data_IF_435483030922
#
_entry.id   IF_435483030922
#
_cell.length_a   1.000
_cell.length_b   1.000
_cell.length_c   1.000
_cell.angle_alpha   90.00
_cell.angle_beta   90.00
_cell.angle_gamma   90.00
#
_symmetry.space_group_name_H-M   'P 1'
#
loop_
_entity.id
_entity.type
_entity.pdbx_description
1 polymer ?
#
# COMPACT_ATOMS: atom_id res chain seq x y z
N UNK A 1 52.52 -0.15 -44.92
CA UNK A 1 53.13 -0.51 -43.30
C UNK A 1 52.73 0.97 -42.88
N UNK A 2 52.57 0.68 -42.00
CA UNK A 2 51.79 1.80 -40.93
C UNK A 2 50.61 2.75 -40.77
N UNK A 3 49.93 3.01 -40.20
CA UNK A 3 49.05 2.61 -39.22
C UNK A 3 48.10 3.22 -38.55
N UNK A 4 47.38 2.72 -37.24
CA UNK A 4 45.82 3.23 -36.29
C UNK A 4 44.57 3.07 -36.83
N UNK A 5 44.34 2.07 -36.75
CA UNK A 5 43.08 2.12 -35.45
C UNK A 5 41.98 3.42 -34.99
N UNK A 6 41.26 3.53 -35.72
CA UNK A 6 39.82 4.34 -35.01
C UNK A 6 38.73 3.24 -34.66
N UNK A 7 38.69 2.77 -33.71
CA UNK A 7 37.44 2.18 -32.55
C UNK A 7 36.31 2.81 -33.11
N UNK A 8 35.50 2.23 -33.39
CA UNK A 8 34.03 2.15 -33.32
C UNK A 8 32.97 1.78 -33.98
N UNK A 9 32.43 0.36 -33.08
CA UNK A 9 31.10 0.19 -33.20
C UNK A 9 30.93 -0.37 -31.66
N UNK A 10 30.54 0.02 -31.07
CA UNK A 10 29.00 -0.23 -30.15
C UNK A 10 28.94 -1.11 -29.39
N UNK A 11 29.30 -1.13 -28.15
CA UNK A 11 28.47 -2.27 -27.62
C UNK A 11 26.91 -2.08 -27.03
N UNK A 12 26.17 -2.74 -27.68
CA UNK A 12 24.99 -2.92 -27.22
C UNK A 12 24.70 -3.64 -25.88
N UNK A 13 24.56 -2.58 -24.83
CA UNK A 13 24.11 -2.00 -23.47
C UNK A 13 22.61 -3.29 -23.84
N UNK A 14 23.25 -4.92 -23.38
CA UNK A 14 22.13 -5.48 -22.83
C UNK A 14 21.96 -5.03 -21.12
N UNK A 15 21.06 -4.16 -21.18
CA UNK A 15 20.76 -3.15 -20.09
C UNK A 15 19.70 -4.52 -19.50
N UNK A 16 20.38 -5.43 -18.89
CA UNK A 16 19.75 -6.29 -17.56
C UNK A 16 18.80 -5.39 -16.36
N UNK A 17 18.67 -4.48 -16.56
CA UNK A 17 17.72 -3.92 -15.48
C UNK A 17 16.28 -3.70 -15.80
N UNK A 18 16.05 -5.19 -15.64
CA UNK A 18 14.64 -5.71 -14.97
C UNK A 18 14.82 -5.46 -13.48
N UNK A 19 14.41 -3.97 -13.00
CA UNK A 19 14.14 -3.80 -11.92
C UNK A 19 13.21 -4.67 -11.63
N UNK A 20 13.10 -5.65 -10.98
CA UNK A 20 11.94 -6.19 -9.93
C UNK A 20 11.45 -4.77 -9.95
N UNK A 21 9.99 -4.40 -9.66
CA UNK A 21 9.62 -3.63 -8.71
C UNK A 21 9.07 -4.40 -7.67
N UNK A 22 9.82 -4.75 -6.58
CA UNK A 22 9.07 -5.53 -5.20
C UNK A 22 7.92 -4.33 -5.08
N UNK A 23 6.77 -4.79 -5.09
CA UNK A 23 5.29 -4.86 -4.43
C UNK A 23 5.54 -4.71 -3.15
N UNK A 24 6.30 -4.31 -2.98
CA UNK A 24 5.92 -3.84 -0.86
C UNK A 24 4.83 -3.87 -0.99
N UNK A 25 4.02 -4.71 -0.03
CA UNK A 25 2.81 -4.45 0.78
C UNK A 25 2.92 -3.74 1.32
N UNK A 26 2.41 -1.92 1.01
CA UNK A 26 2.32 -1.16 2.40
C UNK A 26 1.49 -1.08 3.13
N UNK A 27 1.82 -2.03 4.31
CA UNK A 27 1.00 -1.68 5.72
C UNK A 27 1.35 -0.84 6.33
N UNK A 28 0.20 -0.47 7.17
CA UNK A 28 0.66 0.33 7.82
C UNK A 28 0.58 -0.34 9.53
N UNK A 29 -0.46 -1.16 9.55
CA UNK A 29 -0.93 -1.39 11.01
C UNK A 29 -0.94 -2.73 10.68
N UNK A 30 0.24 -4.10 10.37
CA UNK A 30 -0.55 -5.29 9.85
C UNK A 30 -0.97 -5.93 11.16
N UNK A 31 -0.88 -5.72 12.43
CA UNK A 31 -1.40 -6.68 13.83
C UNK A 31 -2.34 -5.84 14.12
N UNK A 32 -3.03 -4.90 13.25
CA UNK A 32 -4.54 -4.29 13.53
C UNK A 32 -5.66 -4.81 13.69
N UNK A 33 -5.65 -6.25 13.55
CA UNK A 33 -6.96 -7.23 13.76
C UNK A 33 -6.84 -7.94 15.12
N UNK A 34 -5.69 -7.48 15.98
CA UNK A 34 -4.99 -8.17 17.08
C UNK A 34 -4.83 -7.43 18.07
N UNK A 35 -4.70 -5.90 18.27
CA UNK A 35 -4.66 -4.43 18.86
C UNK A 35 -5.22 -3.85 18.98
N UNK A 36 -5.25 -2.75 20.05
CA UNK A 36 -5.73 -1.04 19.52
C UNK A 36 -4.76 -0.65 18.90
N UNK A 37 -4.93 0.38 18.46
CA UNK A 37 -4.35 1.23 18.03
C UNK A 37 -4.36 2.79 18.70
N UNK A 38 -3.27 3.31 19.26
CA UNK A 38 -3.60 4.48 20.29
C UNK A 38 -3.52 5.76 19.29
N UNK A 39 -3.79 6.87 20.06
CA UNK A 39 -3.43 7.98 19.73
C UNK A 39 -2.37 8.70 19.26
N UNK A 40 -1.36 8.07 20.01
CA UNK A 40 0.13 8.45 19.93
C UNK A 40 0.55 7.97 17.92
N UNK A 41 0.53 6.69 18.02
CA UNK A 41 0.40 6.05 16.72
C UNK A 41 -0.35 6.57 15.49
N UNK A 42 -1.14 7.24 15.83
CA UNK A 42 -2.32 7.95 14.81
C UNK A 42 -1.80 9.37 14.42
N UNK A 43 -1.50 10.03 15.20
CA UNK A 43 -1.15 11.73 15.42
C UNK A 43 0.12 11.86 14.70
N UNK A 44 0.60 11.13 14.00
CA UNK A 44 2.02 10.89 13.20
C UNK A 44 1.65 10.88 12.11
N UNK A 45 1.11 10.42 11.38
CA UNK A 45 0.86 9.52 10.30
C UNK A 45 0.20 10.53 8.93
N UNK A 46 0.42 10.37 7.60
CA UNK A 46 -0.04 11.53 6.66
C UNK A 46 -1.75 10.86 6.37
N UNK A 47 -2.33 11.66 6.02
CA UNK A 47 -3.98 11.46 5.15
C UNK A 47 -3.75 10.49 4.43
N UNK A 48 -2.48 9.83 3.23
CA UNK A 48 -2.32 8.94 2.97
C UNK A 48 -2.30 7.45 3.85
N UNK A 49 -1.36 7.69 4.83
CA UNK A 49 -1.71 6.25 5.57
C UNK A 49 -2.36 6.25 6.53
N UNK A 50 -3.61 7.11 6.71
CA UNK A 50 -4.89 6.80 7.61
C UNK A 50 -5.45 6.23 6.74
N UNK A 51 -5.64 6.83 5.19
CA UNK A 51 -6.20 5.98 4.60
C UNK A 51 -5.72 4.23 4.52
N UNK A 52 -4.73 4.47 4.07
CA UNK A 52 -4.19 2.85 3.92
C UNK A 52 -4.87 2.21 5.43
N UNK A 53 -4.31 2.66 6.17
CA UNK A 53 -4.32 2.03 7.83
C UNK A 53 -5.55 1.39 7.91
N UNK A 54 -6.84 2.42 7.33
CA UNK A 54 -8.55 2.04 7.56
C UNK A 54 -8.60 0.99 6.61
N UNK A 55 -8.06 1.44 5.27
CA UNK A 55 -8.56 0.21 4.28
C UNK A 55 -7.63 -1.06 4.14
N UNK A 56 -7.17 -0.61 5.06
CA UNK A 56 -6.02 -2.40 5.22
C UNK A 56 -6.92 -3.66 5.75
N UNK A 57 -7.48 -3.13 6.90
CA UNK A 57 -8.37 -3.49 7.85
C UNK A 57 -9.67 -4.25 6.90
N UNK A 58 -9.90 -3.62 5.79
CA UNK A 58 -10.98 -4.09 5.16
C UNK A 58 -10.56 -5.37 4.74
N UNK A 59 -9.39 -4.71 3.71
CA UNK A 59 -8.91 -5.66 2.56
C UNK A 59 -8.62 -7.01 3.43
N UNK A 60 -7.93 -7.26 4.38
CA UNK A 60 -7.31 -8.50 5.30
C UNK A 60 -8.89 -9.49 5.21
N UNK A 61 -9.95 -8.55 5.74
CA UNK A 61 -11.52 -8.95 5.68
C UNK A 61 -11.96 -9.37 3.98
N UNK A 62 -11.48 -9.72 3.17
CA UNK A 62 -11.48 -9.74 1.83
C UNK A 62 -12.46 -9.10 0.85
N UNK A 63 -12.22 -7.90 1.24
CA UNK A 63 -13.35 -6.25 0.57
C UNK A 63 -12.84 -6.90 -0.76
N UNK A 64 -14.28 -6.71 -1.47
CA UNK A 64 -13.86 -6.03 -2.91
C UNK A 64 -13.61 -4.70 -3.30
N UNK A 65 -12.80 -3.76 -3.26
CA UNK A 65 -12.75 -1.98 -3.49
C UNK A 65 -13.74 -1.98 -4.63
N UNK A 66 -14.47 -0.63 -4.09
CA UNK A 66 -15.28 -0.64 -5.76
C UNK A 66 -15.13 1.11 -6.49
N UNK A 67 -14.21 1.61 -5.58
CA UNK A 67 -13.51 2.96 -5.98
C UNK A 67 -12.22 2.27 -6.90
N UNK A 68 -12.14 3.19 -8.03
CA UNK A 68 -10.67 2.99 -8.85
C UNK A 68 -9.36 3.30 -7.77
N UNK A 69 -9.50 4.03 -6.51
CA UNK A 69 -8.40 4.08 -5.94
C UNK A 69 -8.35 3.00 -4.88
N UNK A 70 -9.66 2.63 -4.46
CA UNK A 70 -9.13 1.03 -3.79
C UNK A 70 -8.61 -0.22 -4.48
N UNK A 71 -9.02 -0.34 -5.72
CA UNK A 71 -8.68 -0.99 -6.67
C UNK A 71 -7.39 -1.05 -7.01
N UNK A 72 -6.41 -0.11 -7.00
CA UNK A 72 -5.57 0.38 -7.87
C UNK A 72 -4.46 -0.34 -6.76
N UNK A 73 -4.92 0.32 -5.22
CA UNK A 73 -3.67 0.62 -3.80
C UNK A 73 -3.70 -1.13 -3.70
N UNK A 74 -5.10 -1.52 -3.47
CA UNK A 74 -5.29 -2.85 -2.55
C UNK A 74 -5.07 -3.98 -3.58
N UNK A 75 -5.25 -3.95 -4.81
CA UNK A 75 -5.76 -4.53 -6.02
C UNK A 75 -7.09 -5.64 -5.28
N UNK A 76 -8.02 -6.38 -6.34
CA UNK A 76 -9.00 -6.77 -6.20
C UNK A 76 -8.76 -8.56 -6.43
N UNK A 77 -7.77 -8.79 -6.41
CA UNK A 77 -7.50 -10.18 -6.72
C UNK A 77 -7.19 -11.14 -5.33
N UNK A 78 -8.02 -11.91 -5.40
CA UNK A 78 -8.49 -12.86 -4.37
C UNK A 78 -9.50 -12.12 -3.36
N UNK A 79 -10.26 -10.96 -3.48
CA UNK A 79 -11.21 -10.71 -2.56
C UNK A 79 -12.23 -11.29 -2.89
N UNK A 80 -13.51 -11.74 -1.84
CA UNK A 80 -14.56 -12.40 -1.69
C UNK A 80 -15.70 -11.77 -1.30
N UNK A 81 -15.79 -10.85 -0.92
CA UNK A 81 -17.08 -10.29 0.05
C UNK A 81 -16.69 -8.72 -0.74
N UNK A 82 -18.57 -7.94 -0.61
CA UNK A 82 -18.53 -6.69 -0.59
C UNK A 82 -19.27 -6.13 0.61
N UNK A 83 -19.31 -7.16 1.68
CA UNK A 83 -19.53 -6.27 3.04
C UNK A 83 -19.08 -6.92 3.91
N UNK A 84 -17.29 -6.86 4.10
CA UNK A 84 -16.62 -7.22 5.06
C UNK A 84 -17.07 -7.03 6.03
N UNK A 85 -17.41 -8.22 6.84
CA UNK A 85 -17.90 -8.43 8.36
C UNK A 85 -16.44 -8.18 9.55
N UNK A 86 -15.62 -7.18 10.02
CA UNK A 86 -15.15 -6.70 11.13
C UNK A 86 -15.25 -7.13 12.72
N UNK A 87 -14.29 -7.58 13.19
CA UNK A 87 -14.51 -7.74 14.43
C UNK A 87 -14.69 -6.68 15.24
N UNK A 88 -15.09 -6.62 16.80
CA UNK A 88 -15.26 -5.56 17.69
C UNK A 88 -14.11 -4.72 17.78
N UNK A 89 -12.68 -5.42 18.07
CA UNK A 89 -11.61 -4.88 17.84
C UNK A 89 -11.51 -3.88 16.79
N UNK A 90 -11.57 -4.24 15.40
CA UNK A 90 -11.25 -3.83 14.32
C UNK A 90 -12.30 -2.69 13.66
N UNK A 91 -13.34 -2.90 13.73
CA UNK A 91 -14.51 -1.43 14.41
C UNK A 91 -13.97 -0.53 14.91
N UNK A 92 -13.33 -0.77 16.10
CA UNK A 92 -12.90 0.38 17.32
C UNK A 92 -11.90 1.15 16.56
N UNK A 93 -10.75 0.42 15.75
CA UNK A 93 -9.77 0.88 15.28
C UNK A 93 -9.90 1.72 13.77
N UNK A 94 -10.97 0.79 13.28
CA UNK A 94 -11.08 1.61 11.92
C UNK A 94 -12.41 3.25 12.36
N UNK A 95 -12.99 2.92 13.78
CA UNK A 95 -13.43 4.32 14.44
C UNK A 95 -12.71 5.51 14.70
N UNK A 96 -11.82 4.49 15.14
CA UNK A 96 -10.50 5.77 15.42
C UNK A 96 -9.36 6.56 14.43
N UNK A 97 -9.18 5.24 13.70
CA UNK A 97 -8.64 6.10 12.71
C UNK A 97 -9.05 7.49 11.45
N UNK A 98 -10.47 6.78 11.39
CA UNK A 98 -11.61 8.07 10.54
C UNK A 98 -11.24 9.08 12.14
N UNK A 99 -11.86 8.77 12.81
CA UNK A 99 -11.73 10.22 14.38
C UNK A 99 -10.20 11.48 13.40
N UNK A 100 -9.12 10.52 13.12
CA UNK A 100 -8.44 11.17 13.28
C UNK A 100 -8.01 11.57 11.48
N UNK A 101 -8.33 11.12 10.57
CA UNK A 101 -8.92 11.60 9.67
C UNK A 101 -9.47 12.44 9.04
N UNK A 102 -10.85 13.04 10.21
CA UNK A 102 -11.78 14.44 10.30
C UNK A 102 -11.01 15.26 10.59
N UNK A 103 -9.84 14.96 11.60
CA UNK A 103 -8.61 16.26 12.43
C UNK A 103 -7.89 16.41 11.06
N UNK A 104 -7.57 16.06 10.45
CA UNK A 104 -6.86 16.23 9.21
C UNK A 104 -6.78 16.78 8.33
N UNK A 105 -8.91 16.84 8.05
CA UNK A 105 -9.31 17.15 6.64
C UNK A 105 -9.40 16.11 5.55
N UNK A 106 -9.23 14.86 5.85
CA UNK A 106 -9.10 13.80 4.98
C UNK A 106 -10.32 12.83 5.69
#
# INVERSE_FOLDING_TARGET
>A
MREHSKLFIVLLAFCSLCGAASAQSYSVFPNSSNRSLYDNELSVLTCQDLWVARNEIYDRRGYCFKTRRGQAFFSNQGCWTNAAQLSRLENQNVARIKAWERRFGC
#
